data_IF_835749759422
#
_entry.id   IF_835749759422
#
_cell.length_a   1.000
_cell.length_b   1.000
_cell.length_c   1.000
_cell.angle_alpha   90.00
_cell.angle_beta   90.00
_cell.angle_gamma   90.00
#
_symmetry.space_group_name_H-M   'P 1'
#
loop_
_entity.id
_entity.type
_entity.pdbx_description
1 polymer ?
#
# COMPACT_ATOMS: atom_id res chain seq x y z
N UNK A 1 -34.19 61.98 -9.40
CA UNK A 1 -34.68 60.89 -8.27
C UNK A 1 -33.51 59.90 -8.38
N UNK A 2 -33.54 59.51 -7.10
CA UNK A 2 -31.97 58.28 -6.50
C UNK A 2 -32.62 56.93 -6.68
N UNK A 3 -31.11 56.69 -7.07
CA UNK A 3 -31.08 54.88 -6.47
C UNK A 3 -31.90 54.08 -6.79
N UNK A 4 -31.23 52.65 -7.13
CA UNK A 4 -30.27 51.95 -6.55
C UNK A 4 -30.15 50.72 -7.58
N UNK A 5 -28.97 50.31 -8.15
CA UNK A 5 -28.57 49.01 -8.90
C UNK A 5 -28.17 48.12 -7.62
N UNK A 6 -28.85 47.05 -7.79
CA UNK A 6 -28.76 45.85 -6.64
C UNK A 6 -27.84 45.01 -6.97
N UNK A 7 -26.27 44.75 -6.48
CA UNK A 7 -25.48 44.50 -7.08
C UNK A 7 -25.53 43.00 -5.69
N UNK A 8 -25.84 42.03 -6.64
CA UNK A 8 -26.55 40.45 -6.28
C UNK A 8 -25.01 40.02 -6.58
N UNK A 9 -24.21 39.91 -4.75
CA UNK A 9 -22.46 39.75 -4.89
C UNK A 9 -23.54 38.27 -4.78
N UNK A 10 -23.35 37.22 -5.81
CA UNK A 10 -23.81 36.00 -5.10
C UNK A 10 -22.31 35.13 -4.23
N UNK A 11 -22.56 34.85 -3.08
CA UNK A 11 -21.24 34.25 -2.59
C UNK A 11 -21.01 32.81 -3.00
N UNK A 12 -20.05 32.74 -3.16
CA UNK A 12 -19.52 31.60 -3.57
C UNK A 12 -18.85 30.42 -2.31
N UNK A 13 -19.78 30.02 -1.55
CA UNK A 13 -19.57 29.06 -0.79
C UNK A 13 -19.15 27.76 -1.23
N UNK A 14 -17.92 28.09 -1.06
CA UNK A 14 -16.43 26.79 -1.45
C UNK A 14 -16.38 26.03 -0.12
N UNK A 15 -17.55 24.95 -0.19
CA UNK A 15 -17.43 24.29 1.26
C UNK A 15 -15.99 23.15 0.73
N UNK A 16 -15.17 24.10 1.58
CA UNK A 16 -13.43 22.90 1.12
C UNK A 16 -14.33 21.91 2.22
N UNK A 17 -14.84 20.39 1.44
CA UNK A 17 -14.70 19.35 1.79
C UNK A 17 -13.66 19.13 2.41
N UNK A 18 -12.86 18.50 2.97
CA UNK A 18 -11.13 18.05 3.52
C UNK A 18 -12.18 16.93 3.15
N UNK A 19 -11.01 16.39 1.83
CA UNK A 19 -11.31 14.60 1.97
C UNK A 19 -11.19 13.74 3.21
N UNK A 20 -11.64 13.32 4.00
CA UNK A 20 -11.10 12.42 5.44
C UNK A 20 -9.91 11.51 4.85
N UNK A 21 -9.13 11.69 5.65
CA UNK A 21 -8.20 10.55 5.51
C UNK A 21 -8.59 8.83 5.78
N UNK A 22 -7.91 8.12 5.77
CA UNK A 22 -8.10 6.66 6.34
C UNK A 22 -6.87 6.28 6.85
N UNK A 23 -6.94 4.59 7.82
CA UNK A 23 -5.52 4.27 8.21
C UNK A 23 -5.47 3.16 7.25
N UNK A 24 -4.60 2.53 6.91
CA UNK A 24 -4.44 1.12 6.11
C UNK A 24 -3.59 0.96 6.97
N UNK A 25 -3.08 -0.36 7.44
CA UNK A 25 -2.72 -1.47 8.13
C UNK A 25 -2.30 -2.57 8.04
N UNK A 26 -1.47 -3.52 8.01
CA UNK A 26 -1.35 -4.61 8.30
C UNK A 26 -2.44 -5.73 9.69
N UNK A 27 -2.66 -6.54 8.77
CA UNK A 27 -3.68 -7.37 9.92
C UNK A 27 -2.90 -8.39 10.16
N UNK A 28 -2.77 -9.42 11.50
CA UNK A 28 -2.05 -10.18 12.25
C UNK A 28 -2.51 -11.62 11.58
N UNK A 29 -3.64 -11.66 10.45
CA UNK A 29 -3.61 -12.34 9.29
C UNK A 29 -3.20 -12.99 8.42
N UNK A 30 -1.74 -13.69 9.07
CA UNK A 30 -0.95 -14.96 8.35
C UNK A 30 -1.91 -16.23 8.16
N UNK A 31 -2.81 -16.00 7.72
CA UNK A 31 -3.76 -17.18 7.52
C UNK A 31 -2.72 -18.37 6.75
N UNK A 32 -2.93 -19.24 6.95
CA UNK A 32 -2.39 -20.56 6.24
C UNK A 32 -1.31 -20.84 5.95
N UNK A 33 -0.29 -20.24 6.23
CA UNK A 33 1.10 -21.06 5.62
C UNK A 33 1.91 -21.87 6.51
N UNK A 34 1.85 -22.99 6.09
CA UNK A 34 1.96 -24.29 6.82
C UNK A 34 3.52 -24.47 7.21
N UNK A 35 4.09 -23.88 8.24
CA UNK A 35 5.82 -24.17 8.04
C UNK A 35 6.52 -22.39 8.86
N UNK A 36 7.44 -22.41 9.02
CA UNK A 36 8.22 -21.20 9.73
C UNK A 36 8.47 -20.34 8.06
N UNK A 37 7.67 -19.23 8.16
CA UNK A 37 7.38 -18.52 6.91
C UNK A 37 8.86 -17.82 7.13
N UNK A 38 9.52 -17.97 5.87
CA UNK A 38 11.17 -17.63 5.60
C UNK A 38 11.46 -16.16 4.82
N UNK A 39 10.67 -15.96 4.33
CA UNK A 39 10.62 -14.27 4.20
C UNK A 39 9.03 -13.72 4.48
N UNK A 40 9.19 -12.77 5.35
CA UNK A 40 8.23 -12.20 5.93
C UNK A 40 7.92 -11.17 5.46
N UNK A 41 6.80 -10.36 5.65
CA UNK A 41 6.28 -8.94 4.84
C UNK A 41 5.77 -8.08 5.62
N UNK A 42 6.52 -6.82 6.18
CA UNK A 42 6.12 -6.28 7.33
C UNK A 42 5.78 -4.57 6.60
N UNK A 43 4.05 -4.32 6.68
CA UNK A 43 3.71 -3.16 6.26
C UNK A 43 3.40 -1.91 7.28
N UNK A 44 4.17 -0.79 7.65
CA UNK A 44 4.12 0.20 8.78
C UNK A 44 2.51 0.83 7.82
N UNK A 45 2.00 1.16 9.05
CA UNK A 45 0.59 2.00 8.75
C UNK A 45 0.59 3.33 7.81
N UNK A 46 -0.56 3.37 6.94
CA UNK A 46 0.35 4.62 5.90
C UNK A 46 -1.62 5.83 6.15
N UNK A 47 -1.74 6.58 6.20
CA UNK A 47 -2.40 7.35 6.07
C UNK A 47 -3.04 8.30 4.83
N UNK A 48 -3.02 8.14 3.68
CA UNK A 48 -4.04 8.32 2.48
C UNK A 48 -5.46 9.15 2.46
N UNK A 49 -5.30 9.45 1.78
CA UNK A 49 -6.51 10.60 1.72
C UNK A 49 -7.63 9.47 1.06
N UNK A 50 -9.02 9.33 1.41
CA UNK A 50 -9.22 7.89 0.90
C UNK A 50 -10.25 8.44 -0.25
N UNK A 51 -9.88 9.89 -1.34
CA UNK A 51 -10.30 10.07 -2.55
C UNK A 51 -9.20 9.68 -3.67
N UNK A 52 -7.73 9.56 -3.27
CA UNK A 52 -6.43 8.65 -3.79
C UNK A 52 -6.72 7.88 -5.20
N UNK A 53 -5.90 7.54 -5.81
CA UNK A 53 -6.33 6.53 -6.83
C UNK A 53 -4.93 5.97 -6.76
N UNK A 54 -3.66 6.47 -5.60
CA UNK A 54 -2.75 5.81 -5.95
C UNK A 54 -2.05 5.03 -3.99
N UNK A 55 -1.40 4.10 -4.16
CA UNK A 55 -0.90 3.80 -2.95
C UNK A 55 0.27 3.47 -2.72
N UNK A 56 1.51 4.21 -2.36
CA UNK A 56 2.33 4.06 -1.72
C UNK A 56 2.84 4.10 -0.14
N UNK A 57 2.51 3.29 0.84
CA UNK A 57 3.14 3.48 2.39
C UNK A 57 4.09 3.72 2.05
N UNK A 58 4.76 4.61 3.51
CA UNK A 58 6.15 5.15 3.30
C UNK A 58 7.23 3.75 3.52
N UNK A 59 6.82 2.56 4.34
CA UNK A 59 7.47 1.54 4.98
C UNK A 59 6.93 0.37 4.96
N UNK A 60 7.44 -0.40 3.23
CA UNK A 60 7.49 -1.73 3.61
C UNK A 60 8.66 -2.49 3.73
N UNK A 61 8.54 -3.57 4.48
CA UNK A 61 9.97 -3.98 4.93
C UNK A 61 9.85 -5.85 4.57
N UNK A 62 10.59 -6.27 3.88
CA UNK A 62 11.03 -8.12 3.32
C UNK A 62 12.29 -8.29 4.08
N UNK A 63 11.61 -9.36 4.97
CA UNK A 63 13.03 -10.00 6.32
C UNK A 63 13.38 -11.53 5.29
N UNK A 64 14.82 -11.38 4.84
CA UNK A 64 14.97 -12.79 4.75
C UNK A 64 15.20 -13.37 5.81
N UNK A 65 14.81 -14.64 6.14
CA UNK A 65 15.35 -15.34 7.48
C UNK A 65 16.15 -16.93 6.93
N UNK A 66 16.63 -16.49 5.57
CA UNK A 66 17.41 -17.72 4.96
C UNK A 66 18.58 -17.26 5.59
N UNK A 67 19.38 -18.88 5.15
CA UNK A 67 20.79 -18.70 5.28
C UNK A 67 21.87 -18.24 4.18
N UNK A 68 20.97 -17.98 3.35
CA UNK A 68 21.41 -17.44 1.76
C UNK A 68 20.27 -16.21 1.32
N UNK A 69 21.11 -15.43 0.24
CA UNK A 69 20.34 -14.06 -0.59
C UNK A 69 19.07 -14.80 -0.99
N UNK A 70 18.26 -14.24 -0.84
CA UNK A 70 16.94 -14.03 -1.96
C UNK A 70 17.12 -12.63 -2.83
N UNK A 71 16.30 -12.92 -4.45
CA UNK A 71 16.02 -12.07 -5.22
C UNK A 71 14.57 -11.56 -5.09
N UNK A 72 14.11 -10.54 -4.60
CA UNK A 72 12.76 -10.18 -4.87
C UNK A 72 12.30 -9.74 -6.41
N UNK A 73 11.84 -10.52 -7.45
CA UNK A 73 11.39 -10.43 -8.59
C UNK A 73 10.27 -9.45 -8.97
N UNK A 74 9.37 -9.10 -8.11
CA UNK A 74 7.97 -8.31 -8.22
C UNK A 74 7.03 -8.40 -7.37
N UNK A 75 6.52 -7.15 -7.09
CA UNK A 75 5.78 -7.18 -6.58
C UNK A 75 3.90 -6.75 -6.55
N UNK A 76 2.85 -7.46 -6.36
CA UNK A 76 2.24 -7.47 -6.69
C UNK A 76 1.36 -6.70 -5.24
N UNK A 77 -0.13 -5.87 -5.64
CA UNK A 77 -0.57 -6.13 -4.65
C UNK A 77 -2.50 -6.31 -5.36
N UNK A 78 -3.08 -7.29 -4.54
CA UNK A 78 -4.38 -7.80 -4.48
C UNK A 78 -5.68 -7.12 -3.83
N UNK A 79 -6.43 -6.80 -4.42
CA UNK A 79 -7.61 -6.10 -3.49
C UNK A 79 -8.59 -6.09 -4.63
N UNK A 80 -10.51 -6.64 -4.57
CA UNK A 80 -11.13 -6.70 -5.33
C UNK A 80 -10.60 -7.59 -6.43
N UNK A 81 -10.61 -8.28 -6.31
CA UNK A 81 -10.73 -9.30 -7.68
C UNK A 81 -9.30 -8.43 -8.69
N UNK A 82 -8.33 -7.49 -8.57
CA UNK A 82 -7.79 -6.73 -9.34
C UNK A 82 -6.16 -7.45 -9.08
N UNK A 83 -5.51 -6.80 -10.14
CA UNK A 83 -3.96 -7.51 -9.12
C UNK A 83 -3.03 -5.96 -10.02
N UNK A 84 -3.04 -5.22 -9.10
CA UNK A 84 -2.10 -3.74 -9.07
C UNK A 84 -0.33 -4.31 -8.88
N UNK A 85 0.09 -3.96 -10.20
CA UNK A 85 1.56 -4.09 -10.39
C UNK A 85 2.58 -3.06 -9.97
N UNK A 86 3.58 -3.25 -8.86
CA UNK A 86 4.42 -2.10 -8.61
C UNK A 86 4.47 -0.99 -9.56
N UNK A 87 4.62 -0.23 -9.49
CA UNK A 87 5.63 1.34 -10.69
C UNK A 87 6.55 1.85 -9.69
N UNK A 88 7.76 1.33 -10.37
CA UNK A 88 9.02 1.82 -10.53
C UNK A 88 8.79 3.66 -10.74
N UNK A 89 8.78 4.51 -9.62
CA UNK A 89 9.31 5.75 -9.56
C UNK A 89 10.61 5.98 -9.81
N UNK A 90 11.59 5.43 -9.67
CA UNK A 90 13.22 5.79 -10.09
C UNK A 90 13.81 4.25 -10.28
N UNK A 91 15.05 4.86 -11.05
CA UNK A 91 15.88 3.12 -11.73
C UNK A 91 16.22 2.64 -10.16
N UNK A 92 16.16 3.39 -9.45
CA UNK A 92 16.66 2.57 -8.07
C UNK A 92 15.58 1.88 -7.13
N UNK A 93 14.61 1.62 -7.61
CA UNK A 93 13.40 1.32 -7.06
C UNK A 93 13.26 -0.08 -8.34
N UNK A 94 13.34 -0.64 -9.04
CA UNK A 94 13.32 -1.48 -10.32
C UNK A 94 14.00 -2.78 -9.48
N UNK A 95 13.20 -3.80 -9.83
CA UNK A 95 13.30 -5.47 -9.53
C UNK A 95 14.44 -5.76 -10.41
N UNK A 96 15.49 -6.44 -10.44
CA UNK A 96 15.23 -7.64 -9.37
C UNK A 96 16.18 -6.51 -8.56
N UNK A 97 15.72 -7.11 -7.33
CA UNK A 97 16.51 -6.81 -5.98
C UNK A 97 16.71 -8.03 -5.06
N UNK A 98 18.34 -8.11 -4.27
CA UNK A 98 18.91 -8.90 -3.58
C UNK A 98 18.70 -8.50 -2.36
N UNK A 99 17.97 -9.81 -1.27
CA UNK A 99 18.30 -9.24 0.23
C UNK A 99 19.52 -10.31 0.81
N UNK A 100 20.09 -10.02 1.37
CA UNK A 100 21.49 -10.64 1.88
C UNK A 100 20.61 -12.00 3.07
N UNK A 101 21.19 -13.50 3.33
CA UNK A 101 21.19 -13.86 4.36
C UNK A 101 20.94 -13.08 5.74
N UNK A 102 19.55 -13.31 6.28
CA UNK A 102 19.22 -13.23 7.75
C UNK A 102 19.11 -11.28 7.76
N UNK A 103 18.86 -10.65 6.61
CA UNK A 103 18.86 -9.02 6.74
C UNK A 103 17.12 -8.49 6.06
N UNK A 104 16.60 -7.07 6.93
CA UNK A 104 15.76 -7.43 6.74
C UNK A 104 15.98 -5.62 5.51
N UNK A 105 15.37 -5.54 4.65
CA UNK A 105 15.38 -4.48 3.76
C UNK A 105 13.99 -3.48 3.34
N UNK A 106 13.94 -2.27 3.50
CA UNK A 106 12.73 -1.70 3.21
C UNK A 106 12.72 -1.26 1.44
N UNK A 107 11.89 -2.01 1.16
CA UNK A 107 11.49 -1.87 -0.57
C UNK A 107 10.44 -0.66 -0.70
N UNK A 108 10.87 -0.01 -1.75
CA UNK A 108 9.76 1.26 -2.36
C UNK A 108 8.81 0.39 -2.87
N UNK A 109 7.44 0.98 -2.73
CA UNK A 109 6.44 0.21 -3.40
C UNK A 109 4.97 1.55 -3.54
N UNK A 110 4.74 1.63 -5.06
CA UNK A 110 3.48 2.36 -5.32
C UNK A 110 2.89 1.45 -6.63
N UNK A 111 1.75 1.70 -5.93
CA UNK A 111 0.40 1.20 -7.04
C UNK A 111 -0.62 2.40 -7.79
N UNK A 112 -0.55 2.36 -9.11
CA UNK A 112 -1.70 2.89 -9.52
C UNK A 112 -3.12 2.00 -8.99
N UNK A 113 -3.75 3.00 -8.40
CA UNK A 113 -5.29 2.41 -8.14
C UNK A 113 -6.36 2.52 -9.33
N UNK A 114 -7.23 1.47 -9.98
CA UNK A 114 -8.10 1.97 -10.87
C UNK A 114 -9.99 2.25 -9.85
N UNK A 115 -9.62 2.00 -8.68
CA UNK A 115 -10.35 2.83 -8.27
C UNK A 115 -10.06 3.71 -6.72
N UNK A 116 -10.80 4.51 -5.43
CA UNK A 116 -10.11 5.01 -5.14
C UNK A 116 -9.79 4.29 -3.64
N UNK A 117 -8.75 4.71 -2.87
CA UNK A 117 -8.41 4.41 -1.56
C UNK A 117 -9.20 3.28 -0.87
N UNK A 118 -10.32 4.05 -0.18
CA UNK A 118 -11.04 4.04 0.35
C UNK A 118 -12.20 3.11 -0.38
N UNK A 119 -12.84 2.48 -1.46
CA UNK A 119 -13.16 1.73 -2.19
C UNK A 119 -12.45 0.19 -2.69
N UNK A 120 -10.83 0.41 -2.83
CA UNK A 120 -9.89 -0.69 -2.90
C UNK A 120 -9.66 -1.07 -1.57
N UNK A 121 -9.77 -0.85 -0.65
CA UNK A 121 -9.53 -0.90 0.77
C UNK A 121 -10.42 -1.27 1.92
N UNK A 122 -12.12 -1.32 1.10
CA UNK A 122 -12.78 -1.51 1.97
C UNK A 122 -13.06 -3.09 2.24
N UNK A 123 -12.19 -3.92 2.04
CA UNK A 123 -12.10 -5.15 2.29
C UNK A 123 -10.39 -5.28 1.96
N UNK A 124 -9.73 -6.28 2.77
CA UNK A 124 -8.69 -7.11 3.14
C UNK A 124 -7.88 -6.86 1.74
N UNK A 125 -6.47 -6.41 1.54
CA UNK A 125 -6.23 -6.61 0.15
C UNK A 125 -4.50 -7.58 0.33
N UNK A 126 -4.29 -8.02 -0.76
CA UNK A 126 -3.02 -8.75 -0.27
C UNK A 126 -1.85 -8.75 -1.29
N UNK A 127 -0.68 -8.33 -0.39
CA UNK A 127 0.61 -7.26 -0.84
C UNK A 127 1.36 -9.01 -1.20
N UNK A 128 1.52 -8.77 -2.31
CA UNK A 128 2.43 -10.07 -2.47
C UNK A 128 4.03 -9.66 -2.99
N UNK A 129 4.99 -10.42 -2.25
CA UNK A 129 6.23 -10.10 -3.02
C UNK A 129 7.20 -11.68 -3.43
N UNK A 130 6.66 -11.45 -4.80
CA UNK A 130 7.80 -12.72 -5.05
C UNK A 130 9.03 -12.69 -5.31
N UNK A 131 9.58 -13.79 -5.00
CA UNK A 131 11.41 -13.83 -4.63
C UNK A 131 11.76 -14.98 -5.26
N UNK A 132 12.81 -15.35 -5.52
CA UNK A 132 13.70 -16.41 -6.08
C UNK A 132 14.63 -16.59 -5.28
N UNK A 133 14.39 -18.14 -4.78
CA UNK A 133 15.74 -19.05 -3.62
C UNK A 133 16.28 -19.88 -4.95
N UNK A 134 17.56 -19.40 -5.27
CA UNK A 134 18.13 -20.54 -6.63
C UNK A 134 17.14 -20.30 -7.56
N UNK A 135 16.96 -21.52 -8.27
CA UNK A 135 15.89 -21.42 -9.38
C UNK A 135 14.12 -21.22 -9.23
N UNK A 136 14.02 -21.47 -8.17
CA UNK A 136 12.24 -21.41 -8.28
C UNK A 136 12.27 -20.16 -7.49
N UNK A 137 10.90 -19.78 -7.97
CA UNK A 137 10.22 -18.52 -7.38
C UNK A 137 9.30 -19.16 -6.57
N UNK A 138 8.98 -18.60 -5.42
CA UNK A 138 7.90 -18.28 -4.66
C UNK A 138 7.75 -17.18 -4.31
N UNK A 139 6.40 -17.15 -3.15
CA UNK A 139 5.35 -15.97 -3.14
C UNK A 139 5.50 -16.01 -1.46
N UNK A 140 5.92 -14.56 -0.82
CA UNK A 140 5.65 -14.42 0.21
C UNK A 140 4.43 -13.14 0.61
N UNK A 141 3.63 -13.37 1.65
CA UNK A 141 2.04 -12.89 1.54
C UNK A 141 2.02 -11.80 2.75
N UNK A 142 1.66 -10.59 2.73
CA UNK A 142 1.01 -9.95 3.96
C UNK A 142 -0.62 -9.15 3.15
N UNK A 143 -1.48 -9.51 4.49
CA UNK A 143 -2.62 -8.98 4.47
C UNK A 143 -3.44 -7.35 4.87
N UNK A 144 -3.34 -6.51 4.28
CA UNK A 144 -3.44 -5.17 4.35
C UNK A 144 -5.32 -4.89 4.42
N UNK A 145 -5.35 -3.74 5.61
CA UNK A 145 -6.89 -3.46 5.74
C UNK A 145 -7.05 -1.99 6.01
N UNK A 146 -7.99 -1.36 5.28
CA UNK A 146 -8.51 0.17 5.75
C UNK A 146 -9.42 0.40 6.57
N UNK A 147 -8.96 1.17 8.07
CA UNK A 147 -9.85 1.74 8.81
C UNK A 147 -9.71 2.80 9.04
N UNK A 148 -11.21 3.81 10.12
CA UNK A 148 -11.10 4.90 10.15
C UNK A 148 -9.60 5.28 10.43
N UNK A 149 -9.59 6.82 10.22
CA UNK A 149 -8.50 7.12 10.82
C UNK A 149 -7.99 7.51 12.46
N UNK A 150 -6.86 7.13 13.07
CA UNK A 150 -7.01 7.00 14.57
C UNK A 150 -7.09 5.63 14.98
N UNK A 151 -7.61 4.50 13.97
CA UNK A 151 -7.57 3.18 14.69
C UNK A 151 -6.60 2.89 15.53
N UNK A 152 -6.71 2.27 16.68
CA UNK A 152 -5.53 1.95 17.77
C UNK A 152 -5.06 0.70 17.28
N UNK A 153 -4.16 0.33 16.73
CA UNK A 153 -3.64 -1.03 16.23
C UNK A 153 -3.90 -2.10 17.16
N UNK A 154 -4.29 -3.15 17.34
CA UNK A 154 -4.36 -4.28 18.33
C UNK A 154 -2.75 -4.81 18.64
#
# INVERSE_FOLDING_TARGET
MKRLIPFALGLLLVATACDPGMTIYQTNTNQNVSGPERVTIRVEASHPLIGETWYAPDNVSVTNSFDKPIVITRVELVANGTTYQHKHMSAKDEYPLTIAAGKTQVIPIWFDLNDSVNRTFNAPAELRVYYRESRNESVAHAFIVGGPLHMKMP
#
